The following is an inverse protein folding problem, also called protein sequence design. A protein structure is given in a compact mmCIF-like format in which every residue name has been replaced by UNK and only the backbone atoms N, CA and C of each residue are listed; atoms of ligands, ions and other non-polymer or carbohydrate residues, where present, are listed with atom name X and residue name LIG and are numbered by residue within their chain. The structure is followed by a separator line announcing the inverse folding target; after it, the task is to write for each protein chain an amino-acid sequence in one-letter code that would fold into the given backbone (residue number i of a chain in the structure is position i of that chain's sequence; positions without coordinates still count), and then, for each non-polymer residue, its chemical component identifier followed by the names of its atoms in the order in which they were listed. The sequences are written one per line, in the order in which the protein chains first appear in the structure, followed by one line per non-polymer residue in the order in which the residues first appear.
data_IF_957659146977
#
_entry.id   IF_957659146977
#
_cell.length_a   1.000
_cell.length_b   1.000
_cell.length_c   1.000
_cell.angle_alpha   90.00
_cell.angle_beta   90.00
_cell.angle_gamma   90.00
#
_symmetry.space_group_name_H-M   'P 1'
#
loop_
_entity.id
_entity.type
_entity.pdbx_description
1 polymer ?
#
# COMPACT_ATOMS: atom_id res chain seq x y z
N UNK A 1 8.47 5.59 -8.86
CA UNK A 1 7.15 5.14 -8.44
C UNK A 1 6.51 4.75 -7.43
N UNK A 2 6.56 3.40 -7.31
CA UNK A 2 6.11 2.42 -6.66
C UNK A 2 6.45 2.54 -5.07
N UNK A 3 8.10 2.86 -5.59
CA UNK A 3 8.80 2.96 -3.68
C UNK A 3 8.19 4.39 -3.08
N UNK A 4 7.83 5.09 -4.01
CA UNK A 4 7.45 6.51 -3.62
C UNK A 4 6.04 6.50 -3.02
N UNK A 5 5.10 5.41 -3.58
CA UNK A 5 3.65 4.81 -3.25
C UNK A 5 4.07 4.14 -1.72
N UNK A 6 5.23 3.09 -1.67
CA UNK A 6 5.01 2.14 -0.59
C UNK A 6 5.20 3.57 1.00
N UNK A 7 6.56 4.31 0.17
CA UNK A 7 6.90 5.32 1.57
C UNK A 7 5.31 6.24 1.69
N UNK A 8 4.79 6.88 1.13
CA UNK A 8 3.07 7.28 1.28
C UNK A 8 2.31 6.45 2.06
N UNK A 9 2.41 5.04 2.06
CA UNK A 9 1.43 4.02 2.43
C UNK A 9 2.43 4.09 4.05
N UNK A 10 3.36 3.81 4.03
CA UNK A 10 4.49 3.96 5.17
C UNK A 10 3.76 5.59 6.46
N UNK A 11 4.19 6.22 5.77
CA UNK A 11 3.62 7.59 6.11
C UNK A 11 2.42 7.62 6.50
N UNK A 12 1.62 7.72 6.45
CA UNK A 12 0.01 7.05 6.43
C UNK A 12 -0.22 6.29 7.25
N UNK A 13 0.34 5.33 7.40
CA UNK A 13 0.30 4.04 8.35
C UNK A 13 0.81 4.81 10.19
N UNK A 14 2.44 5.38 9.74
CA UNK A 14 2.91 5.84 11.11
C UNK A 14 2.15 7.12 11.98
N UNK A 15 1.25 7.92 11.22
CA UNK A 15 0.38 8.64 11.77
C UNK A 15 -0.39 8.52 12.74
N UNK A 16 -1.22 7.30 12.57
CA UNK A 16 -2.09 6.71 13.69
C UNK A 16 -0.62 5.81 14.21
N UNK A 17 -0.03 4.94 14.12
CA UNK A 17 1.04 4.20 14.90
C UNK A 17 1.89 4.68 15.32
N UNK A 18 2.72 5.42 14.82
CA UNK A 18 4.11 6.06 15.67
C UNK A 18 5.13 5.26 14.93
N UNK A 19 6.15 5.75 15.80
CA UNK A 19 7.05 4.94 15.17
C UNK A 19 7.80 4.28 16.14
N UNK A 20 7.33 3.89 17.20
CA UNK A 20 8.27 3.23 18.47
C UNK A 20 7.20 2.03 18.75
N UNK A 21 6.05 1.98 18.48
CA UNK A 21 5.46 0.24 18.73
C UNK A 21 5.30 -0.42 17.94
N UNK A 22 5.81 -0.18 16.80
CA UNK A 22 5.16 -0.89 15.53
C UNK A 22 6.45 -1.08 14.53
N UNK A 23 6.94 -2.36 14.07
CA UNK A 23 7.52 -2.24 12.93
C UNK A 23 6.98 -2.90 11.73
N UNK A 24 7.08 -1.63 10.47
CA UNK A 24 6.75 -1.37 9.18
C UNK A 24 7.79 -1.98 8.49
N UNK A 25 7.65 -3.55 7.89
CA UNK A 25 8.53 -4.00 7.03
C UNK A 25 8.01 -3.77 5.67
N UNK A 26 8.86 -3.01 4.95
CA UNK A 26 9.03 -3.09 3.38
C UNK A 26 9.65 -4.19 2.37
N UNK A 27 10.07 -5.19 2.88
CA UNK A 27 10.35 -6.33 1.84
C UNK A 27 9.82 -7.27 2.72
N UNK A 28 9.97 -8.53 2.01
CA UNK A 28 9.48 -9.99 2.45
C UNK A 28 10.21 -10.44 3.79
N UNK A 29 9.09 -10.75 4.95
CA UNK A 29 10.27 -11.12 6.22
C UNK A 29 9.93 -12.21 6.08
N UNK A 30 11.17 -12.90 6.26
CA UNK A 30 11.70 -14.48 6.20
C UNK A 30 11.46 -15.25 7.46
N UNK A 31 11.71 -14.35 8.52
CA UNK A 31 11.87 -15.27 10.20
C UNK A 31 11.12 -13.89 11.25
N UNK A 32 11.52 -14.34 12.52
CA UNK A 32 10.99 -13.68 13.38
C UNK A 32 10.47 -12.41 13.16
N UNK A 33 9.07 -11.96 12.82
CA UNK A 33 8.88 -10.73 13.19
C UNK A 33 8.45 -10.07 14.75
N UNK A 34 8.63 -9.35 14.86
CA UNK A 34 8.53 -8.65 16.33
C UNK A 34 6.42 -7.93 16.06
N UNK A 35 5.64 -8.74 16.52
CA UNK A 35 4.57 -8.40 16.73
C UNK A 35 4.10 -6.93 17.95
N UNK A 36 3.07 -6.80 17.91
CA UNK A 36 2.54 -6.22 16.60
C UNK A 36 3.86 -5.62 15.54
N UNK A 37 3.32 -5.93 14.22
CA UNK A 37 4.24 -5.25 13.11
C UNK A 37 2.93 -5.33 11.80
N UNK A 38 3.60 -4.89 11.02
CA UNK A 38 2.89 -4.51 9.65
C UNK A 38 4.07 -4.59 8.85
N UNK A 39 3.63 -5.32 7.51
CA UNK A 39 4.23 -5.25 6.15
C UNK A 39 3.35 -4.64 5.11
N UNK A 40 4.64 -4.20 3.98
CA UNK A 40 4.30 -3.45 2.83
C UNK A 40 4.43 -4.01 1.99
N UNK A 41 3.57 -4.27 1.21
CA UNK A 41 4.37 -4.82 -0.34
C UNK A 41 3.41 -4.94 -1.40
N UNK A 42 4.33 -4.20 -2.40
CA UNK A 42 3.54 -4.09 -3.78
C UNK A 42 3.50 -5.82 -4.65
N UNK A 43 2.08 -5.84 -5.24
CA UNK A 43 1.24 -7.12 -5.57
C UNK A 43 2.09 -6.26 -7.33
N UNK A 44 0.88 -6.84 -8.25
CA UNK A 44 1.20 -7.21 -9.81
C UNK A 44 0.77 -5.43 -10.03
N UNK A 45 1.92 -5.01 -9.98
CA UNK A 45 0.99 -3.44 -10.59
C UNK A 45 1.36 -3.68 -12.54
N UNK A 46 0.00 -3.10 -12.73
CA UNK A 46 0.18 -2.91 -14.59
C UNK A 46 0.12 -1.60 -14.94
N UNK A 47 -0.11 -2.07 -16.43
CA UNK A 47 -0.13 -0.39 -17.09
C UNK A 47 -0.69 -0.70 -18.04
N UNK A 48 -1.78 -0.04 -18.30
CA UNK A 48 -3.24 -0.18 -19.65
C UNK A 48 -2.64 1.02 -20.36
N UNK A 49 -2.57 0.45 -22.00
CA UNK A 49 -2.58 1.61 -22.59
C UNK A 49 -4.09 2.08 -23.03
N UNK A 50 -4.31 3.29 -22.54
CA UNK A 50 -5.65 4.07 -23.13
C UNK A 50 -5.71 4.88 -24.35
N UNK A 51 -6.16 6.32 -24.67
CA UNK A 51 -6.34 6.69 -25.95
C UNK A 51 -5.06 7.69 -25.94
N UNK A 52 -4.07 7.54 -27.38
CA UNK A 52 -3.18 8.17 -26.76
C UNK A 52 -1.58 8.00 -26.64
N UNK A 53 -1.31 8.73 -25.84
CA UNK A 53 -0.56 8.80 -24.96
C UNK A 53 -0.08 8.08 -23.62
N UNK A 54 -1.86 8.37 -23.40
CA UNK A 54 -2.08 8.23 -21.71
C UNK A 54 -2.21 6.50 -21.64
N UNK A 55 -1.31 6.55 -20.04
CA UNK A 55 -1.80 4.66 -19.78
C UNK A 55 -1.99 5.19 -18.80
N UNK A 56 -3.28 3.60 -18.05
CA UNK A 56 -3.90 3.75 -16.62
C UNK A 56 -2.54 2.88 -15.60
N UNK A 57 -1.85 3.29 -14.93
CA UNK A 57 -1.15 2.83 -13.54
C UNK A 57 -2.17 2.43 -12.71
N UNK A 58 -2.04 1.14 -12.53
CA UNK A 58 -2.78 0.68 -11.44
C UNK A 58 -1.96 -0.19 -10.33
N UNK A 59 -1.73 0.20 -9.14
CA UNK A 59 -0.59 -0.96 -8.55
C UNK A 59 -1.21 -1.28 -7.60
N UNK A 60 -1.36 -2.52 -7.00
CA UNK A 60 -1.88 -3.08 -5.44
C UNK A 60 -0.85 -3.40 -5.09
N UNK A 61 -1.30 -3.20 -3.63
CA UNK A 61 -0.95 -3.12 -2.63
C UNK A 61 -1.35 -4.57 -1.79
N UNK A 62 -0.23 -4.95 -1.06
CA UNK A 62 -1.07 -5.78 0.53
C UNK A 62 -0.37 -5.26 1.98
N UNK A 63 -1.25 -4.93 2.61
CA UNK A 63 -0.67 -4.65 3.71
C UNK A 63 -1.09 -5.58 4.95
N UNK A 64 -0.15 -6.28 5.36
CA UNK A 64 -0.10 -7.65 6.61
C UNK A 64 -0.18 -6.84 8.08
N UNK A 65 -1.02 -7.42 8.83
CA UNK A 65 -0.57 -7.03 10.14
C UNK A 65 -0.67 -8.15 11.44
N UNK A 66 0.39 -8.46 12.06
CA UNK A 66 0.34 -9.05 12.94
C UNK A 66 0.10 -8.70 14.15
N UNK A 67 -1.08 -9.14 14.90
CA UNK A 67 -1.65 -8.85 15.98
C UNK A 67 -0.80 -9.44 16.74
N UNK A 68 -1.03 -8.88 18.25
CA UNK A 68 -0.34 -8.68 19.20
C UNK A 68 -1.47 -9.66 20.17
N UNK A 69 -2.49 -9.10 20.23
CA UNK A 69 -3.67 -10.21 21.47
C UNK A 69 -4.04 -11.17 21.10
N UNK A 70 -4.68 -11.87 22.56
CA UNK A 70 -5.36 -12.95 22.29
C UNK A 70 -6.27 -12.73 21.13
N UNK A 71 -7.42 -11.84 20.92
CA UNK A 71 -7.91 -11.21 20.47
C UNK A 71 -8.08 -10.79 19.13
N UNK A 72 -7.02 -11.80 18.32
CA UNK A 72 -6.58 -11.47 17.02
C UNK A 72 -7.68 -11.07 15.89
N UNK A 73 -8.90 -11.53 15.95
CA UNK A 73 -9.73 -11.05 14.96
C UNK A 73 -10.68 -9.52 14.99
N UNK A 74 -10.85 -9.55 16.63
CA UNK A 74 -11.10 -8.17 16.68
C UNK A 74 -9.99 -7.29 16.84
N UNK A 75 -8.94 -7.06 17.10
CA UNK A 75 -7.91 -6.21 16.95
C UNK A 75 -7.47 -6.04 15.73
N UNK A 76 -7.60 -7.17 14.64
CA UNK A 76 -7.42 -7.14 13.13
C UNK A 76 -8.52 -5.97 12.16
N UNK A 77 -9.94 -6.27 13.00
CA UNK A 77 -10.84 -5.66 12.04
C UNK A 77 -10.99 -4.11 12.44
N UNK A 78 -10.03 -3.89 14.03
CA UNK A 78 -10.06 -2.50 14.08
C UNK A 78 -8.86 -1.68 13.03
N UNK A 79 -7.60 -2.59 13.25
CA UNK A 79 -6.87 -2.00 12.12
C UNK A 79 -7.36 -1.94 10.88
N UNK A 80 -8.17 -3.09 10.29
CA UNK A 80 -8.62 -2.96 9.17
C UNK A 80 -9.32 -1.50 8.80
N UNK A 81 -10.05 -0.99 9.68
CA UNK A 81 -10.80 -0.17 9.62
C UNK A 81 -10.24 0.93 9.76
N UNK A 82 -9.04 1.29 10.54
CA UNK A 82 -8.16 2.30 10.10
C UNK A 82 -7.37 2.51 9.12
N UNK A 83 -7.08 1.19 8.41
CA UNK A 83 -6.44 1.61 7.31
C UNK A 83 -7.38 2.01 6.21
N UNK A 84 -8.18 1.54 6.27
CA UNK A 84 -9.49 2.31 5.06
C UNK A 84 -9.66 3.49 5.33
N UNK A 85 -9.45 4.12 6.39
CA UNK A 85 -9.07 5.55 6.47
C UNK A 85 -8.42 6.34 6.49
N UNK A 86 -7.05 6.01 7.03
CA UNK A 86 -5.48 5.92 6.41
C UNK A 86 -5.23 6.08 5.14
N UNK A 87 -5.51 4.88 4.10
CA UNK A 87 -4.96 4.57 3.06
C UNK A 87 -5.96 5.10 1.54
N UNK A 88 -6.76 5.80 2.45
CA UNK A 88 -7.69 6.48 0.99
C UNK A 88 -7.23 7.36 0.18
N UNK A 89 -5.95 7.99 0.64
CA UNK A 89 -5.43 9.01 0.14
C UNK A 89 -3.52 8.66 0.42
N UNK A 90 -2.80 8.83 -0.20
CA UNK A 90 -1.80 8.74 -0.32
C UNK A 90 -0.78 10.12 -1.08
N UNK A 91 0.21 10.32 -0.49
CA UNK A 91 0.66 11.56 -1.03
C UNK A 91 2.14 10.57 -1.56
N UNK A 92 2.29 11.56 -2.97
CA UNK A 92 3.44 11.22 -4.27
C UNK A 92 3.90 12.10 -4.78
N UNK A 93 5.16 12.68 -4.41
CA UNK A 93 5.62 13.44 -4.95
C UNK A 93 4.98 15.15 -4.91
N UNK A 94 4.31 15.17 -3.43
CA UNK A 94 3.43 16.26 -3.66
C UNK A 94 1.93 16.31 -4.65
N UNK A 95 1.57 15.02 -5.34
CA UNK A 95 0.41 15.05 -5.63
C UNK A 95 -0.27 13.58 -5.14
N UNK A 96 -1.56 14.04 -4.61
CA UNK A 96 -2.32 13.24 -3.79
C UNK A 96 -3.25 11.80 -4.34
N UNK A 97 -2.86 10.91 -4.51
CA UNK A 97 -3.44 9.38 -5.03
C UNK A 97 -4.47 9.17 -4.48
N UNK A 98 -5.59 8.97 -5.00
CA UNK A 98 -6.88 8.34 -4.71
C UNK A 98 -7.22 6.45 -4.33
N UNK A 99 -7.01 5.85 -3.44
CA UNK A 99 -7.47 4.13 -3.47
C UNK A 99 -8.24 4.00 -4.37
N UNK A 100 -8.52 2.89 -5.30
CA UNK A 100 -9.72 2.60 -6.30
C UNK A 100 -10.69 2.04 -5.52
N UNK A 101 -9.82 1.03 -4.51
CA UNK A 101 -10.13 -0.51 -3.65
C UNK A 101 -9.66 -0.89 -2.66
N UNK A 102 -10.46 -0.67 -1.69
CA UNK A 102 -9.46 -1.23 -0.44
C UNK A 102 -10.33 -2.58 0.38
N UNK A 103 -9.93 -3.96 0.54
CA UNK A 103 -10.36 -5.00 0.93
C UNK A 103 -9.62 -5.43 1.92
N UNK A 104 -10.11 -6.41 2.96
CA UNK A 104 -9.45 -6.54 3.98
C UNK A 104 -10.09 -8.24 4.65
N UNK A 105 -9.15 -8.92 4.95
CA UNK A 105 -9.94 -10.47 5.55
C UNK A 105 -9.01 -10.96 6.87
N UNK A 106 -8.93 -11.26 7.62
CA UNK A 106 -8.22 -12.36 8.52
C UNK A 106 -7.99 -13.57 8.22
N UNK A 107 -6.70 -13.79 7.55
CA UNK A 107 -6.06 -15.04 7.20
C UNK A 107 -4.62 -15.70 8.13
N UNK A 108 -5.68 -16.66 9.24
CA UNK A 108 -4.60 -17.55 10.30
C UNK A 108 -4.04 -16.53 11.18
N UNK A 109 -4.85 -15.68 11.81
CA UNK A 109 -4.60 -14.78 12.64
C UNK A 109 -3.76 -13.55 11.74
N UNK A 110 -3.31 -13.18 10.77
CA UNK A 110 -3.19 -12.38 10.36
C UNK A 110 -3.99 -11.69 9.35
N UNK A 111 -4.05 -10.07 9.61
CA UNK A 111 -4.71 -9.39 8.75
C UNK A 111 -4.35 -9.28 7.60
N UNK A 112 -4.71 -9.45 6.14
CA UNK A 112 -4.42 -9.30 5.22
C UNK A 112 -5.25 -8.45 4.52
N UNK A 113 -4.67 -6.99 4.58
CA UNK A 113 -5.68 -5.60 3.40
C UNK A 113 -4.81 -5.25 2.22
N UNK A 114 -5.92 -5.58 1.34
CA UNK A 114 -5.15 -4.96 0.32
C UNK A 114 -5.69 -3.30 -0.15
N UNK A 115 -5.09 -3.24 -1.04
CA UNK A 115 -5.30 -0.90 -0.99
C UNK A 115 -4.97 -1.10 -2.68
N UNK A 116 -5.95 -0.54 -3.52
CA UNK A 116 -5.42 -0.27 -4.95
C UNK A 116 -5.32 1.13 -5.25
N UNK A 117 -4.28 1.70 -5.88
CA UNK A 117 -4.10 3.26 -6.21
C UNK A 117 -3.87 2.97 -7.73
N UNK A 118 -4.86 3.98 -8.77
CA UNK A 118 -4.90 4.12 -9.93
C UNK A 118 -4.39 5.80 -10.21
N UNK A 119 -3.73 5.67 -11.55
CA UNK A 119 -3.49 7.24 -11.80
C UNK A 119 -2.98 7.40 -13.76
N UNK A 120 -3.30 8.03 -13.94
CA UNK A 120 -3.02 8.24 -15.13
C UNK A 120 -1.44 8.64 -15.27
N UNK A 121 -0.73 7.84 -16.66
CA UNK A 121 0.64 8.25 -16.91
C UNK A 121 0.49 8.59 -18.20
N UNK A 122 1.31 10.03 -18.17
CA UNK A 122 1.80 10.09 -19.50
C UNK A 122 2.88 9.29 -20.24
N UNK A 123 2.69 8.90 -21.78
CA UNK A 123 3.54 8.00 -22.34
C UNK A 123 4.93 9.50 -22.71
N UNK A 124 6.17 8.73 -22.10
CA UNK A 124 6.87 9.81 -22.29
C UNK A 124 7.80 10.00 -23.60
N UNK A 125 7.23 11.47 -23.91
CA UNK A 125 7.97 11.59 -25.51
C UNK A 125 8.90 11.08 -25.80
N UNK A 126 9.64 10.14 -27.01
CA UNK A 126 10.85 10.19 -26.91
C UNK A 126 11.00 11.59 -27.89
N UNK A 127 12.27 12.00 -27.64
CA UNK A 127 12.85 12.72 -28.58
C UNK A 127 12.71 12.02 -29.60
N UNK A 128 12.26 12.50 -30.94
CA UNK A 128 12.19 11.67 -31.98
C UNK A 128 13.33 11.51 -33.00
N UNK A 129 14.19 12.19 -32.47
CA UNK A 129 15.73 12.71 -33.15
C UNK A 129 16.44 11.23 -32.19
N UNK A 130 16.33 10.79 -31.57
CA UNK A 130 16.49 9.42 -31.12
C UNK A 130 16.76 8.20 -32.17
N UNK A 131 15.53 8.35 -32.97
CA UNK A 131 15.33 7.21 -33.81
C UNK A 131 15.98 7.38 -35.19
#
# INVERSE_FOLDING_TARGET
MINKMIDGIVRQIRQSYGEEKYEIYTEAVKQSLKEPCFSVLCLNPSLRRKLGPRFLKTVPFIIRYWPKSDNCHGEGMEVLEELQYLLRNIEVDGFKLHSAEMTGQMVDGVLQFQVTYETFVMEKQEDKDKF
#
